data_IF_960691699318
#
_entry.id   IF_960691699318
#
_cell.length_a   1.000
_cell.length_b   1.000
_cell.length_c   1.000
_cell.angle_alpha   90.00
_cell.angle_beta   90.00
_cell.angle_gamma   90.00
#
_symmetry.space_group_name_H-M   'P 1'
#
loop_
_entity.id
_entity.type
_entity.pdbx_description
1 polymer ?
#
# COMPACT_ATOMS: atom_id res chain seq x y z
N UNK A 1 -27.72 14.04 -18.03
CA UNK A 1 -26.83 12.56 -18.72
C UNK A 1 -25.64 13.38 -19.21
N UNK A 2 -24.50 13.39 -17.71
CA UNK A 2 -23.46 13.78 -17.95
C UNK A 2 -22.42 12.30 -18.23
N UNK A 3 -21.84 12.58 -19.42
CA UNK A 3 -20.74 11.37 -19.62
C UNK A 3 -19.69 11.38 -18.60
N UNK A 4 -19.28 10.16 -18.28
CA UNK A 4 -18.15 10.28 -17.45
C UNK A 4 -17.01 9.05 -18.59
N UNK A 5 -16.61 10.64 -18.89
CA UNK A 5 -15.43 9.76 -19.88
C UNK A 5 -14.43 9.29 -19.07
N UNK A 6 -14.24 7.61 -18.86
CA UNK A 6 -13.27 6.63 -18.32
C UNK A 6 -12.18 6.98 -19.08
N UNK A 7 -11.38 7.52 -18.82
CA UNK A 7 -9.94 7.45 -19.52
C UNK A 7 -9.22 5.94 -18.85
N UNK A 8 -9.24 5.35 -20.65
CA UNK A 8 -8.47 3.84 -19.96
C UNK A 8 -7.10 4.33 -20.23
N UNK A 9 -6.60 3.67 -19.52
CA UNK A 9 -5.30 4.13 -19.48
C UNK A 9 -4.67 2.63 -20.13
N UNK A 10 -4.82 2.52 -21.29
CA UNK A 10 -4.50 1.65 -22.32
C UNK A 10 -2.81 1.22 -21.87
N UNK A 11 -2.58 -0.17 -21.76
CA UNK A 11 -1.20 -0.60 -21.53
C UNK A 11 -0.02 0.71 -22.21
N UNK A 12 0.27 1.03 -21.87
CA UNK A 12 1.66 2.12 -22.07
C UNK A 12 2.80 1.18 -22.67
N UNK A 13 3.40 1.96 -24.09
CA UNK A 13 4.80 1.71 -24.05
C UNK A 13 5.88 1.82 -23.18
N UNK A 14 6.97 1.52 -23.13
CA UNK A 14 7.99 1.84 -22.24
C UNK A 14 8.76 3.50 -22.26
N UNK A 15 8.47 3.58 -23.79
CA UNK A 15 9.03 5.42 -24.02
C UNK A 15 7.27 6.52 -23.80
N UNK A 16 6.51 5.87 -23.59
CA UNK A 16 4.39 5.97 -23.46
C UNK A 16 4.66 6.81 -21.60
N UNK A 17 5.78 6.19 -20.90
CA UNK A 17 5.37 5.82 -19.40
C UNK A 17 6.91 7.06 -19.39
N UNK A 18 7.74 7.10 -19.80
CA UNK A 18 9.11 7.64 -19.52
C UNK A 18 8.29 8.98 -20.06
N UNK A 19 7.60 9.03 -21.15
CA UNK A 19 7.57 10.56 -21.52
C UNK A 19 6.31 11.45 -20.34
N UNK A 20 5.38 10.61 -20.22
CA UNK A 20 4.66 10.49 -18.88
C UNK A 20 5.36 11.09 -17.41
N UNK A 21 6.13 9.96 -17.17
CA UNK A 21 6.90 10.64 -16.21
C UNK A 21 8.01 12.28 -16.07
N UNK A 22 8.40 12.33 -17.13
CA UNK A 22 8.93 13.75 -16.97
C UNK A 22 7.99 15.27 -17.41
N UNK A 23 6.67 14.82 -17.23
CA UNK A 23 5.19 15.52 -17.11
C UNK A 23 4.58 15.78 -16.50
N UNK A 24 4.10 14.48 -15.57
CA UNK A 24 3.20 14.42 -14.70
C UNK A 24 3.42 14.56 -13.18
N UNK A 25 2.68 15.37 -12.31
CA UNK A 25 3.54 15.83 -10.92
C UNK A 25 2.30 14.40 -10.53
N UNK A 26 2.89 14.07 -9.82
CA UNK A 26 2.84 13.30 -8.43
C UNK A 26 2.30 14.43 -7.06
N UNK A 27 0.72 14.32 -7.08
CA UNK A 27 0.79 15.12 -5.76
C UNK A 27 0.12 14.18 -4.23
N UNK A 28 0.65 14.19 -3.74
CA UNK A 28 0.34 13.67 -2.07
C UNK A 28 -0.32 14.25 -1.36
N UNK A 29 -1.86 13.57 -0.58
CA UNK A 29 -2.20 14.58 -0.26
C UNK A 29 -2.88 13.48 1.21
N UNK A 30 -3.85 13.60 2.38
CA UNK A 30 -4.12 13.07 3.15
C UNK A 30 -5.57 12.23 2.26
N UNK A 31 -6.21 11.71 2.55
CA UNK A 31 -7.27 10.33 2.05
C UNK A 31 -8.21 11.20 3.06
N UNK A 32 -9.60 11.63 2.88
CA UNK A 32 -10.81 11.44 3.43
C UNK A 32 -11.88 10.16 3.01
N UNK A 33 -12.68 10.12 4.09
CA UNK A 33 -13.52 9.08 3.38
C UNK A 33 -14.49 9.13 2.38
N UNK A 34 -14.43 10.35 1.91
CA UNK A 34 -15.44 10.53 0.54
C UNK A 34 -14.18 9.79 -0.46
N UNK A 35 -13.30 9.08 -0.81
CA UNK A 35 -12.27 8.64 -1.36
C UNK A 35 -12.15 7.44 -1.39
N UNK A 36 -13.12 6.90 -0.58
CA UNK A 36 -13.32 5.33 -0.41
C UNK A 36 -13.41 4.35 -1.74
N UNK A 37 -14.61 5.25 -2.52
CA UNK A 37 -14.59 4.53 -4.05
C UNK A 37 -13.27 4.18 -5.07
N UNK A 38 -12.49 5.34 -4.77
CA UNK A 38 -11.82 5.38 -5.55
C UNK A 38 -10.48 4.51 -4.77
N UNK A 39 -10.17 4.27 -3.61
CA UNK A 39 -9.13 3.86 -2.53
C UNK A 39 -9.55 2.34 -2.83
N UNK A 40 -11.07 1.65 -2.77
CA UNK A 40 -11.23 0.26 -3.19
C UNK A 40 -11.04 -0.33 -4.15
N UNK A 41 -11.41 0.94 -5.32
CA UNK A 41 -11.27 0.55 -6.46
C UNK A 41 -9.99 -0.10 -7.13
N UNK A 42 -8.58 0.46 -6.09
CA UNK A 42 -7.39 0.21 -6.10
C UNK A 42 -6.81 -0.96 -5.48
N UNK A 43 -8.08 -1.22 -4.16
CA UNK A 43 -7.36 -2.57 -3.81
C UNK A 43 -8.43 -3.52 -4.24
N UNK A 44 -9.58 -4.03 -4.74
CA UNK A 44 -10.34 -4.57 -4.79
C UNK A 44 -9.70 -5.93 -6.08
N UNK A 45 -8.42 -5.27 -6.89
CA UNK A 45 -7.84 -6.60 -7.90
C UNK A 45 -7.16 -6.94 -7.06
N UNK A 46 -6.18 -6.90 -5.81
CA UNK A 46 -5.67 -7.22 -5.00
C UNK A 46 -5.83 -8.18 -4.13
N UNK A 47 -7.15 -7.98 -3.83
CA UNK A 47 -8.09 -8.71 -3.24
C UNK A 47 -8.81 -10.12 -4.55
N UNK A 48 -9.12 -9.61 -5.19
CA UNK A 48 -9.77 -11.31 -6.16
C UNK A 48 -8.90 -11.68 -7.33
N UNK A 49 -7.61 -11.06 -7.70
CA UNK A 49 -6.72 -11.43 -9.06
C UNK A 49 -5.16 -11.84 -7.62
N UNK A 50 -5.40 -11.07 -6.77
CA UNK A 50 -4.14 -11.89 -6.11
C UNK A 50 -3.94 -12.50 -4.84
N UNK A 51 -2.69 -12.78 -4.35
CA UNK A 51 -2.31 -13.27 -2.78
C UNK A 51 -1.46 -12.13 -2.07
N UNK A 52 -1.77 -11.24 -2.82
CA UNK A 52 -1.12 -9.91 -1.70
C UNK A 52 -1.66 -9.34 -0.48
N UNK A 53 -3.24 -9.23 -0.64
CA UNK A 53 -4.07 -9.40 0.38
C UNK A 53 -4.79 -10.82 0.84
N UNK A 54 -4.26 -11.14 1.99
CA UNK A 54 -5.63 -12.55 2.16
C UNK A 54 -6.97 -12.60 2.39
N UNK A 55 -7.61 -10.71 2.49
CA UNK A 55 -9.00 -10.97 2.16
C UNK A 55 -9.67 -11.78 1.28
N UNK A 56 -10.89 -12.36 1.26
CA UNK A 56 -11.25 -13.34 0.67
C UNK A 56 -12.63 -12.51 -0.45
N UNK A 57 -13.03 -11.53 0.32
CA UNK A 57 -14.07 -10.65 -0.05
C UNK A 57 -13.72 -9.25 0.16
N UNK A 58 -14.28 -8.49 -1.28
CA UNK A 58 -14.05 -6.83 -1.26
C UNK A 58 -15.09 -6.32 -0.38
N UNK A 59 -14.73 -5.56 0.36
CA UNK A 59 -15.22 -4.82 1.59
C UNK A 59 -16.44 -3.91 0.93
N UNK A 60 -17.53 -3.50 1.58
CA UNK A 60 -18.33 -2.32 1.04
C UNK A 60 -17.66 -0.94 1.05
N UNK A 61 -17.96 -0.35 0.04
CA UNK A 61 -17.47 1.18 0.24
C UNK A 61 -17.92 2.07 1.33
N UNK A 62 -18.76 1.88 1.83
CA UNK A 62 -18.71 1.89 3.32
C UNK A 62 -18.11 1.15 4.40
N UNK A 63 -18.04 0.50 4.38
CA UNK A 63 -16.60 -0.43 5.41
C UNK A 63 -15.58 0.25 5.06
N UNK A 64 -15.02 0.46 3.76
CA UNK A 64 -13.80 1.01 3.84
C UNK A 64 -13.54 2.46 3.86
N UNK A 65 -15.00 3.23 4.09
CA UNK A 65 -14.78 4.42 4.91
C UNK A 65 -14.21 4.55 5.70
N UNK A 66 -14.98 3.79 6.72
CA UNK A 66 -14.69 3.85 8.17
C UNK A 66 -13.62 2.70 8.24
N UNK A 67 -12.90 2.42 7.37
CA UNK A 67 -11.18 1.80 8.04
C UNK A 67 -10.62 3.12 7.57
N UNK A 68 -10.72 3.71 6.54
CA UNK A 68 -10.09 5.17 6.67
C UNK A 68 -10.27 5.89 7.77
N UNK A 69 -11.94 6.00 8.36
CA UNK A 69 -12.12 6.88 9.22
C UNK A 69 -11.39 6.57 10.55
N UNK A 70 -11.49 5.47 10.54
CA UNK A 70 -10.54 4.81 11.65
C UNK A 70 -9.41 5.33 12.10
N UNK A 71 -8.59 5.15 11.02
CA UNK A 71 -7.37 5.38 10.67
C UNK A 71 -6.73 6.79 11.02
N UNK A 72 -7.58 7.38 10.45
CA UNK A 72 -7.12 9.41 10.26
C UNK A 72 -7.65 9.64 11.99
N UNK A 73 -8.46 8.83 13.35
CA UNK A 73 -8.33 9.06 14.42
C UNK A 73 -6.80 9.41 14.54
N UNK A 74 -6.22 8.24 14.30
CA UNK A 74 -4.71 8.73 15.13
C UNK A 74 -3.57 8.56 14.04
N UNK A 75 -4.01 7.85 12.82
CA UNK A 75 -2.35 8.23 11.75
C UNK A 75 -2.70 8.62 10.70
N UNK A 76 -2.04 8.60 9.69
CA UNK A 76 -1.87 9.28 8.55
C UNK A 76 -2.79 8.12 7.56
N UNK A 77 -3.85 8.43 6.72
CA UNK A 77 -3.80 8.06 5.65
C UNK A 77 -3.71 8.63 4.28
N UNK A 78 -2.74 8.57 3.47
CA UNK A 78 -2.51 9.71 2.25
C UNK A 78 -2.76 8.61 1.12
N UNK A 79 -3.35 9.28 0.10
CA UNK A 79 -3.25 9.22 -1.66
C UNK A 79 -2.93 9.98 -2.02
N UNK A 80 -2.14 8.97 -3.68
CA UNK A 80 -1.28 9.48 -4.61
C UNK A 80 -2.52 9.93 -5.36
N UNK A 81 -2.01 10.91 -6.52
CA UNK A 81 -2.87 11.55 -7.38
C UNK A 81 -1.95 12.31 -8.40
N UNK A 82 -2.45 12.06 -9.86
CA UNK A 82 -1.85 11.87 -11.41
C UNK A 82 -2.97 12.26 -11.75
N UNK A 83 -2.72 13.68 -12.58
CA UNK A 83 -3.94 14.58 -13.02
C UNK A 83 -5.37 14.74 -12.40
N UNK A 84 -5.27 14.54 -11.28
CA UNK A 84 -6.37 14.63 -10.41
C UNK A 84 -7.56 13.16 -10.22
N UNK A 85 -6.50 12.05 -10.56
CA UNK A 85 -7.01 10.38 -10.67
C UNK A 85 -6.08 9.98 -9.08
N UNK A 86 -6.74 9.56 -8.78
CA UNK A 86 -6.23 8.87 -7.19
C UNK A 86 -5.55 7.15 -7.80
N UNK A 87 -4.30 7.46 -7.51
CA UNK A 87 -3.66 6.06 -8.31
C UNK A 87 -2.83 5.21 -7.03
N UNK A 88 -2.89 5.43 -6.18
CA UNK A 88 -2.23 4.82 -5.04
C UNK A 88 -2.53 5.04 -3.50
N UNK A 89 -2.39 4.71 -2.32
CA UNK A 89 -2.68 5.01 -1.13
C UNK A 89 -1.65 4.35 -0.16
N UNK A 90 -1.77 4.94 0.92
CA UNK A 90 -0.64 4.31 2.02
C UNK A 90 -1.20 4.82 3.22
N UNK A 91 -1.17 3.87 4.62
CA UNK A 91 -1.34 4.06 5.68
C UNK A 91 -0.83 3.35 6.70
N UNK A 92 -1.00 3.67 7.97
CA UNK A 92 -0.58 2.54 9.14
C UNK A 92 -1.54 2.05 9.98
N UNK A 93 -1.47 0.99 10.41
CA UNK A 93 -1.84 0.60 11.74
C UNK A 93 -1.23 0.36 13.04
N UNK A 94 -2.23 0.00 14.12
CA UNK A 94 -1.33 -0.42 15.39
C UNK A 94 -0.46 -1.49 14.77
N UNK A 95 0.80 -1.84 15.29
CA UNK A 95 1.65 -3.35 15.10
C UNK A 95 0.91 -3.89 16.21
N UNK A 96 0.44 -3.45 17.72
CA UNK A 96 0.26 -4.41 18.44
C UNK A 96 -0.82 -3.63 19.65
N UNK A 97 -2.20 -4.10 19.95
CA UNK A 97 -2.76 -3.08 21.11
C UNK A 97 -2.45 -2.68 22.62
N UNK A 98 -0.77 -2.72 22.66
CA UNK A 98 -0.89 -2.47 23.87
C UNK A 98 0.19 -1.19 23.80
N UNK A 99 -0.19 -0.13 24.93
CA UNK A 99 0.50 1.21 24.82
C UNK A 99 2.32 1.02 24.68
N UNK A 100 2.86 -0.13 25.10
CA UNK A 100 4.65 0.15 25.10
C UNK A 100 4.73 -0.35 23.40
N UNK A 101 3.94 -0.42 22.55
CA UNK A 101 4.19 -0.66 20.70
C UNK A 101 3.98 1.26 20.70
N UNK A 102 3.78 1.83 21.02
CA UNK A 102 3.25 3.07 20.77
C UNK A 102 4.24 3.95 19.57
N UNK A 103 5.00 3.67 19.56
CA UNK A 103 6.55 4.23 18.87
C UNK A 103 6.49 2.95 17.50
N UNK A 104 5.50 1.68 17.28
CA UNK A 104 5.64 0.97 15.93
C UNK A 104 4.67 1.00 15.65
N UNK A 105 4.49 0.75 14.25
CA UNK A 105 3.14 0.98 13.26
C UNK A 105 3.74 -0.13 12.32
N UNK A 106 2.28 -0.57 11.78
CA UNK A 106 2.61 -1.28 10.50
C UNK A 106 2.00 -0.71 9.52
N UNK A 107 2.36 -0.73 8.82
CA UNK A 107 2.44 -0.66 6.97
C UNK A 107 1.99 -0.90 5.77
N UNK A 108 0.83 -0.26 5.58
CA UNK A 108 0.39 -0.86 3.72
C UNK A 108 0.45 0.09 2.61
N UNK A 109 0.57 -0.43 1.96
CA UNK A 109 0.92 0.62 0.48
C UNK A 109 0.05 -0.29 -1.10
N UNK A 110 -0.47 0.35 -1.38
CA UNK A 110 -1.65 -0.23 -2.83
C UNK A 110 -1.09 1.21 -3.56
N UNK A 111 -0.50 0.41 -4.83
CA UNK A 111 -0.61 1.31 -6.25
C UNK A 111 -1.75 0.54 -6.70
N UNK A 112 -2.10 1.88 -8.03
CA UNK A 112 -2.81 0.91 -9.23
C UNK A 112 -2.02 0.15 -10.06
N UNK A 113 -2.65 -1.14 -10.26
CA UNK A 113 -1.57 -2.11 -10.69
C UNK A 113 -1.25 -0.99 -12.21
N UNK A 114 -1.98 -0.61 -13.15
CA UNK A 114 -1.57 -0.12 -14.85
C UNK A 114 -0.62 1.33 -13.82
N UNK A 115 -0.18 1.35 -12.69
CA UNK A 115 0.82 2.61 -12.67
C UNK A 115 1.63 2.43 -12.04
N UNK A 116 2.06 0.93 -11.98
CA UNK A 116 3.33 0.68 -11.45
C UNK A 116 4.63 0.43 -11.93
N UNK A 117 5.56 1.16 -11.26
CA UNK A 117 6.62 1.63 -11.50
C UNK A 117 7.38 2.95 -11.97
N UNK A 118 6.33 3.92 -11.62
CA UNK A 118 6.15 5.19 -11.63
C UNK A 118 6.88 6.17 -10.93
N UNK A 119 7.47 5.21 -9.70
CA UNK A 119 7.81 6.23 -8.61
C UNK A 119 6.47 6.36 -7.55
N UNK A 120 5.20 6.09 -7.34
CA UNK A 120 4.56 6.54 -6.84
C UNK A 120 4.32 5.93 -5.41
N UNK A 121 4.73 4.56 -5.48
CA UNK A 121 4.87 4.13 -4.11
C UNK A 121 6.36 4.77 -3.43
N UNK A 122 7.23 5.08 -3.93
CA UNK A 122 8.37 5.72 -3.03
C UNK A 122 7.85 7.10 -2.45
N UNK A 123 6.94 7.84 -3.54
CA UNK A 123 6.51 9.25 -3.14
C UNK A 123 5.63 9.04 -2.16
N UNK A 124 4.70 8.00 -1.96
CA UNK A 124 3.86 7.46 -0.84
C UNK A 124 4.55 7.08 0.39
N UNK A 125 5.49 6.35 0.34
CA UNK A 125 6.27 5.74 1.55
C UNK A 125 7.13 7.16 2.11
N UNK A 126 7.99 8.02 1.43
CA UNK A 126 8.50 8.86 1.52
C UNK A 126 7.80 10.12 2.56
N UNK A 127 6.13 9.88 1.48
CA UNK A 127 5.73 11.02 2.43
C UNK A 127 5.19 10.40 4.25
N UNK A 128 4.66 9.45 3.91
CA UNK A 128 4.56 8.34 5.04
C UNK A 128 5.17 8.70 6.09
N UNK A 129 6.21 8.35 6.00
CA UNK A 129 7.55 8.25 6.95
C UNK A 129 7.89 9.75 7.45
N UNK A 130 7.93 10.58 6.33
CA UNK A 130 8.14 12.24 7.51
C UNK A 130 7.01 12.52 8.21
N UNK A 131 5.81 12.12 7.87
CA UNK A 131 4.50 12.33 8.73
C UNK A 131 4.60 11.64 9.95
N UNK A 132 4.96 10.11 10.27
CA UNK A 132 5.49 9.40 11.18
C UNK A 132 6.34 9.86 12.16
N UNK A 133 7.69 9.85 11.53
CA UNK A 133 8.41 10.70 12.02
C UNK A 133 7.90 12.22 12.93
N UNK A 134 7.40 13.56 12.66
CA UNK A 134 7.22 14.08 13.00
C UNK A 134 6.07 13.50 14.28
N UNK A 135 5.50 12.64 14.26
CA UNK A 135 4.68 12.10 15.30
C UNK A 135 5.95 11.33 16.19
N UNK A 136 6.58 10.59 16.31
CA UNK A 136 7.71 10.17 17.21
C UNK A 136 7.46 8.86 16.81
N UNK A 137 6.78 8.71 16.00
CA UNK A 137 7.16 6.86 15.49
C UNK A 137 8.51 6.48 15.41
N UNK A 138 9.00 5.23 15.65
CA UNK A 138 10.36 5.27 15.40
C UNK A 138 10.51 4.01 14.49
N UNK A 139 9.51 2.86 14.59
CA UNK A 139 9.69 1.61 14.06
C UNK A 139 8.53 1.49 12.69
N UNK A 140 8.80 1.51 11.89
CA UNK A 140 7.76 1.11 10.76
C UNK A 140 8.14 -0.90 10.17
N UNK A 141 6.98 -1.58 10.62
CA UNK A 141 6.91 -3.10 9.76
C UNK A 141 6.38 -3.27 9.00
N UNK A 142 6.60 -4.04 8.06
CA UNK A 142 5.37 -4.53 6.62
C UNK A 142 4.82 -6.05 6.78
N UNK A 143 3.74 -6.52 7.18
CA UNK A 143 3.60 -7.61 6.68
C UNK A 143 3.27 -7.81 5.37
N UNK A 144 4.09 -8.82 4.85
CA UNK A 144 3.98 -9.50 3.23
C UNK A 144 3.78 -10.77 3.05
N UNK A 145 2.90 -10.64 2.37
CA UNK A 145 2.27 -12.68 1.44
C UNK A 145 3.79 -12.84 1.17
N UNK A 146 4.29 -14.09 1.26
CA UNK A 146 5.46 -14.67 0.26
C UNK A 146 5.12 -15.78 -0.74
N UNK A 147 5.45 -15.63 -1.61
CA UNK A 147 5.09 -17.14 -2.62
C UNK A 147 6.22 -18.17 -2.04
N UNK A 148 5.57 -19.23 -1.69
CA UNK A 148 6.17 -20.77 -2.00
C UNK A 148 6.48 -21.29 -3.12
N UNK A 149 8.21 -20.82 -3.46
CA UNK A 149 8.23 -20.83 -5.06
C UNK A 149 7.67 -20.36 -6.20
N UNK A 150 7.36 -20.92 -7.79
CA UNK A 150 6.88 -20.23 -8.56
C UNK A 150 5.19 -20.48 -8.32
N UNK A 151 4.78 -19.02 -8.30
CA UNK A 151 3.48 -18.57 -8.06
C UNK A 151 2.73 -17.80 -9.02
N UNK A 152 1.00 -18.04 -9.49
CA UNK A 152 0.79 -17.02 -10.48
C UNK A 152 0.14 -15.89 -10.35
N UNK A 153 -0.61 -15.74 -8.44
CA UNK A 153 -1.08 -14.96 -8.03
C UNK A 153 -0.47 -14.08 -7.09
N UNK A 154 1.31 -14.49 -6.64
CA UNK A 154 2.13 -13.73 -6.03
C UNK A 154 3.55 -13.95 -6.76
N UNK A 155 3.85 -12.56 -6.19
CA UNK A 155 5.41 -12.07 -6.73
C UNK A 155 6.36 -11.92 -5.58
N UNK A 156 7.31 -11.66 -5.68
CA UNK A 156 8.78 -10.88 -4.45
C UNK A 156 8.50 -9.75 -4.61
N UNK A 157 7.45 -8.83 -5.69
CA UNK A 157 7.77 -7.47 -6.16
C UNK A 157 7.42 -6.42 -4.70
N UNK A 158 7.20 -7.01 -3.55
CA UNK A 158 6.05 -6.21 -2.59
C UNK A 158 7.84 -6.40 -1.45
N UNK A 159 8.37 -7.58 -1.10
CA UNK A 159 9.58 -7.67 -0.98
C UNK A 159 10.48 -6.67 -0.99
N UNK A 160 10.89 -6.70 -2.43
CA UNK A 160 11.87 -5.85 -3.33
C UNK A 160 12.10 -4.64 -3.00
N UNK A 161 10.33 -4.27 -2.98
CA UNK A 161 10.33 -2.77 -2.86
C UNK A 161 10.79 -2.21 -1.56
N UNK A 162 10.55 -3.08 -0.96
CA UNK A 162 10.61 -2.38 0.74
C UNK A 162 11.87 -2.71 1.07
N UNK A 163 13.11 -3.69 0.60
CA UNK A 163 14.42 -3.71 0.64
C UNK A 163 14.59 -2.14 -0.14
N UNK A 164 14.65 -1.96 -1.52
CA UNK A 164 14.59 -0.24 -1.98
C UNK A 164 14.33 0.26 -0.90
N UNK A 165 13.14 0.58 0.03
CA UNK A 165 13.02 1.49 0.49
C UNK A 165 13.94 1.38 2.04
N UNK A 166 14.91 0.63 2.22
CA UNK A 166 15.43 0.17 3.47
C UNK A 166 14.93 -0.62 4.76
N UNK A 167 13.90 -1.53 4.39
CA UNK A 167 13.60 -2.45 4.95
C UNK A 167 14.74 -3.50 5.05
N UNK A 168 14.58 -4.41 6.16
CA UNK A 168 15.35 -5.77 6.77
C UNK A 168 14.52 -6.51 6.66
N UNK A 169 14.54 -7.73 6.41
CA UNK A 169 13.75 -8.91 6.92
C UNK A 169 13.49 -9.25 8.79
N UNK A 170 13.17 -9.47 9.33
CA UNK A 170 13.04 -9.73 10.47
C UNK A 170 12.39 -11.07 10.84
N UNK A 171 11.28 -11.48 10.12
CA UNK A 171 10.64 -12.69 10.90
C UNK A 171 9.82 -13.22 9.13
N UNK A 172 9.96 -14.83 9.15
CA UNK A 172 8.97 -15.85 8.05
C UNK A 172 8.46 -16.70 8.88
N UNK A 173 7.03 -16.32 8.67
CA UNK A 173 5.80 -17.59 9.24
C UNK A 173 5.61 -18.06 7.70
N UNK A 174 5.93 -19.82 8.04
CA UNK A 174 5.76 -20.83 6.90
C UNK A 174 4.30 -21.17 7.05
N UNK A 175 3.43 -21.37 5.43
CA UNK A 175 2.17 -21.58 5.54
C UNK A 175 1.05 -21.34 5.97
N UNK A 176 1.30 -19.96 6.12
CA UNK A 176 0.29 -19.28 7.38
C UNK A 176 -0.75 -18.34 6.91
N UNK A 177 -0.47 -18.55 5.42
CA UNK A 177 -2.13 -18.02 4.94
C UNK A 177 -2.47 -18.77 3.53
N UNK A 178 -3.92 -19.06 3.55
CA UNK A 178 -4.18 -19.78 2.38
C UNK A 178 -5.47 -19.34 1.55
N UNK A 179 -5.31 -18.59 0.25
CA UNK A 179 -5.92 -18.23 -0.89
C UNK A 179 -5.66 -18.98 -2.04
N UNK A 180 -7.09 -19.29 -3.08
CA UNK A 180 -6.79 -19.81 -3.93
C UNK A 180 -6.09 -21.32 -4.41
N UNK A 181 -6.50 -22.06 -3.29
CA UNK A 181 -6.47 -23.18 -2.88
C UNK A 181 -4.78 -23.85 -2.84
N UNK A 182 -3.93 -22.21 -2.38
CA UNK A 182 -2.68 -22.61 -2.26
C UNK A 182 -2.76 -21.90 -0.80
N UNK A 183 -1.27 -22.76 -0.35
CA UNK A 183 -0.69 -22.07 1.21
C UNK A 183 0.71 -20.81 0.33
N UNK A 184 0.25 -19.77 1.22
CA UNK A 184 1.36 -18.80 1.21
C UNK A 184 2.45 -18.19 3.06
N UNK A 185 2.82 -17.97 2.69
CA UNK A 185 4.24 -18.12 3.83
C UNK A 185 4.27 -17.03 3.63
N UNK A 186 4.12 -15.53 5.20
CA UNK A 186 4.46 -14.18 5.15
C UNK A 186 5.66 -14.20 5.28
N UNK A 187 6.21 -13.13 5.30
CA UNK A 187 7.67 -12.16 5.93
C UNK A 187 7.31 -11.16 6.64
N UNK A 188 8.04 -10.44 7.64
CA UNK A 188 7.54 -9.53 8.18
C UNK A 188 9.29 -8.47 7.94
N UNK A 189 9.14 -7.64 7.87
CA UNK A 189 10.21 -6.78 7.07
C UNK A 189 9.88 -5.15 8.55
N UNK A 190 11.03 -4.72 8.52
CA UNK A 190 11.11 -3.50 9.71
C UNK A 190 12.09 -2.13 8.92
N UNK A 191 11.74 -1.34 9.71
CA UNK A 191 12.50 -0.19 9.58
C UNK A 191 12.79 0.84 10.59
N UNK A 192 13.75 1.02 11.25
CA UNK A 192 14.01 1.96 12.08
C UNK A 192 14.31 3.16 11.40
N UNK A 193 13.15 4.72 11.87
CA UNK A 193 13.24 5.64 11.13
C UNK A 193 13.44 7.09 12.34
N UNK A 194 14.18 6.39 13.49
CA UNK A 194 14.29 7.29 14.65
C UNK A 194 15.19 6.82 15.68
N UNK A 195 15.56 7.53 16.46
CA UNK A 195 16.97 6.80 17.62
C UNK A 195 16.03 6.60 18.64
N UNK A 196 16.44 5.13 19.00
CA UNK A 196 15.63 4.38 20.47
C UNK A 196 16.93 5.30 21.64
N UNK A 197 15.99 6.35 22.71
CA UNK A 197 16.64 6.44 23.95
C UNK A 197 17.20 5.63 24.90
#
# INVERSE_FOLDING_TARGET
KRHYNSVHFTRLNHYEKAFIMNTTTITIRTATPADAPALLAIYAPYITDTAVSFEYDVPSVEEFADRIRGTLKKYPYLAAEVNGQIVGYCYVGILHGRQAYDWSVETSIYVDQNCKRMGIGRKLHDALEQALSAMGILNLYACIAFPIGKDPYLTEDSVHFHEHLGYTHTAHFHKCGYKFNRWYDIVWMEKTIGEHK
#
